data_IF_014968496602
#
_entry.id   IF_014968496602
#
_cell.length_a   1.000
_cell.length_b   1.000
_cell.length_c   1.000
_cell.angle_alpha   90.00
_cell.angle_beta   90.00
_cell.angle_gamma   90.00
#
_symmetry.space_group_name_H-M   'P 1'
#
loop_
_entity.id
_entity.type
_entity.pdbx_description
1 polymer ?
#
# COMPACT_ATOMS: atom_id res chain seq x y z
N UNK A 1 -16.66 -32.32 -21.25
CA UNK A 1 -17.33 -33.16 -20.18
C UNK A 1 -18.59 -32.71 -19.12
N UNK A 2 -19.72 -33.23 -19.50
CA UNK A 2 -20.43 -33.10 -18.44
C UNK A 2 -20.67 -33.16 -17.29
N UNK A 3 -21.09 -32.61 -16.10
CA UNK A 3 -21.05 -32.84 -14.83
C UNK A 3 -22.54 -31.91 -14.55
N UNK A 4 -23.56 -32.87 -14.28
CA UNK A 4 -24.42 -32.90 -13.73
C UNK A 4 -24.65 -32.91 -11.82
N UNK A 5 -25.33 -31.62 -11.35
CA UNK A 5 -25.59 -32.43 -9.87
C UNK A 5 -26.48 -30.90 -9.27
N UNK A 6 -27.26 -32.23 -9.42
CA UNK A 6 -28.94 -31.66 -8.92
C UNK A 6 -28.59 -31.93 -7.28
N UNK A 7 -28.69 -30.74 -6.67
CA UNK A 7 -29.30 -31.33 -5.22
C UNK A 7 -29.92 -30.21 -4.44
N UNK A 8 -31.01 -30.74 -4.46
CA UNK A 8 -32.15 -29.53 -3.48
C UNK A 8 -31.49 -29.50 -2.21
N UNK A 9 -31.51 -28.15 -1.61
CA UNK A 9 -31.58 -27.80 -0.26
C UNK A 9 -33.03 -28.43 0.44
N UNK A 10 -32.97 -28.78 1.28
CA UNK A 10 -34.15 -28.74 2.32
C UNK A 10 -33.85 -28.83 3.93
N UNK A 11 -34.19 -26.96 3.84
CA UNK A 11 -33.77 -26.28 5.31
C UNK A 11 -34.90 -26.95 6.06
N UNK A 12 -34.33 -27.14 7.36
CA UNK A 12 -34.49 -28.11 8.68
C UNK A 12 -34.50 -26.80 9.91
N UNK A 13 -35.23 -26.01 10.28
CA UNK A 13 -35.26 -25.08 11.87
C UNK A 13 -34.70 -26.01 13.13
N UNK A 14 -33.62 -25.25 13.24
CA UNK A 14 -32.75 -25.78 14.78
C UNK A 14 -33.63 -24.97 15.73
N UNK A 15 -34.21 -25.49 16.77
CA UNK A 15 -34.51 -24.72 17.66
C UNK A 15 -33.83 -24.07 18.99
N UNK A 16 -33.21 -23.50 19.15
CA UNK A 16 -32.15 -23.28 20.29
C UNK A 16 -33.39 -22.72 21.72
N UNK A 17 -32.80 -23.71 22.91
CA UNK A 17 -33.15 -23.96 23.74
C UNK A 17 -32.29 -23.05 24.79
N UNK A 18 -32.72 -21.40 25.10
CA UNK A 18 -32.28 -20.61 26.32
C UNK A 18 -32.45 -21.25 27.38
N UNK A 19 -31.38 -21.74 28.39
CA UNK A 19 -32.07 -21.96 29.58
C UNK A 19 -31.10 -20.89 30.56
N UNK A 20 -32.72 -20.12 31.18
CA UNK A 20 -32.64 -18.88 31.83
C UNK A 20 -31.72 -18.93 33.03
N UNK A 21 -31.12 -18.32 33.11
CA UNK A 21 -30.95 -17.91 34.67
C UNK A 21 -32.02 -16.59 34.67
N UNK A 22 -32.62 -16.36 36.34
CA UNK A 22 -33.81 -15.75 36.52
C UNK A 22 -32.76 -14.82 37.17
N UNK A 23 -32.67 -13.49 36.70
CA UNK A 23 -32.27 -12.11 37.38
C UNK A 23 -33.40 -11.07 38.04
N UNK A 24 -33.80 -11.61 38.61
CA UNK A 24 -35.09 -11.03 39.72
C UNK A 24 -34.77 -9.80 40.45
N UNK A 25 -34.56 -8.17 39.72
CA UNK A 25 -33.88 -7.26 39.96
C UNK A 25 -35.49 -6.47 40.34
N UNK A 26 -36.29 -6.27 41.84
CA UNK A 26 -37.29 -5.71 42.04
C UNK A 26 -36.38 -3.91 42.70
N UNK A 27 -37.12 -3.03 41.81
CA UNK A 27 -36.57 -1.61 42.29
C UNK A 27 -38.13 -1.15 43.28
N UNK A 28 -37.61 -1.32 43.51
CA UNK A 28 -38.36 0.09 44.88
C UNK A 28 -38.15 1.37 44.88
N UNK A 29 -39.46 2.32 44.57
CA UNK A 29 -39.70 3.71 44.79
C UNK A 29 -38.86 4.22 45.64
N UNK A 30 -37.80 4.87 45.72
CA UNK A 30 -37.14 5.80 46.82
C UNK A 30 -36.45 6.61 45.77
N UNK A 31 -36.80 8.00 46.34
CA UNK A 31 -35.85 9.49 45.84
C UNK A 31 -34.84 9.47 45.38
N UNK A 32 -34.23 10.92 44.63
CA UNK A 32 -33.17 10.63 43.45
C UNK A 32 -31.94 11.60 44.67
N UNK A 33 -30.63 10.80 44.14
CA UNK A 33 -29.50 11.12 45.01
C UNK A 33 -28.56 10.20 45.19
N UNK A 34 -27.59 10.25 44.55
CA UNK A 34 -26.30 8.92 44.22
C UNK A 34 -26.50 7.89 44.02
N UNK A 35 -26.38 7.27 42.91
CA UNK A 35 -26.17 5.88 43.25
C UNK A 35 -24.34 5.42 43.12
N UNK A 36 -23.43 4.95 43.83
CA UNK A 36 -22.42 4.41 44.04
C UNK A 36 -22.44 2.92 44.05
N UNK A 37 -22.01 2.32 42.74
CA UNK A 37 -21.82 0.92 42.59
C UNK A 37 -20.13 0.38 43.14
N UNK A 38 -20.12 -0.12 44.13
CA UNK A 38 -18.89 -1.01 44.26
C UNK A 38 -19.19 -2.42 43.61
N UNK A 39 -18.26 -2.96 43.00
CA UNK A 39 -18.47 -4.63 42.60
C UNK A 39 -17.11 -5.18 43.00
N UNK A 40 -16.93 -5.79 44.35
CA UNK A 40 -15.93 -6.93 44.60
C UNK A 40 -16.52 -8.13 45.09
N UNK A 41 -15.93 -8.90 43.64
CA UNK A 41 -16.15 -10.46 43.62
C UNK A 41 -14.69 -11.27 44.02
N UNK A 42 -14.78 -11.63 44.76
CA UNK A 42 -13.41 -12.83 44.93
C UNK A 42 -14.11 -14.65 44.67
N UNK A 43 -13.38 -15.12 43.60
CA UNK A 43 -13.76 -16.43 43.61
C UNK A 43 -12.68 -16.93 43.38
N UNK A 44 -12.05 -17.67 44.43
CA UNK A 44 -11.24 -18.53 44.81
C UNK A 44 -11.31 -20.01 44.34
N UNK A 45 -10.76 -19.70 43.13
CA UNK A 45 -10.74 -21.39 41.91
C UNK A 45 -9.17 -21.79 42.35
N UNK A 46 -9.38 -22.68 43.51
CA UNK A 46 -8.14 -24.16 43.93
C UNK A 46 -8.04 -24.52 42.76
N UNK A 47 -7.50 -25.22 41.64
CA UNK A 47 -7.53 -26.13 40.83
C UNK A 47 -5.96 -26.53 40.83
N UNK A 48 -5.62 -27.74 41.43
CA UNK A 48 -4.29 -28.68 41.49
C UNK A 48 -4.55 -29.72 41.05
N UNK A 49 -4.06 -29.70 39.21
CA UNK A 49 -4.19 -31.28 38.68
C UNK A 49 -2.53 -31.34 38.63
N UNK A 50 -2.70 -33.07 38.86
CA UNK A 50 -1.22 -33.17 38.96
C UNK A 50 -0.73 -33.24 37.46
N UNK A 51 0.88 -32.94 37.09
CA UNK A 51 1.34 -33.20 36.15
C UNK A 51 2.07 -34.70 35.54
N UNK A 52 0.64 -34.88 35.36
CA UNK A 52 1.20 -35.59 33.91
C UNK A 52 2.79 -35.99 33.02
N UNK A 53 3.89 -36.40 33.18
CA UNK A 53 4.83 -36.92 32.62
C UNK A 53 4.48 -36.62 30.81
N UNK A 54 4.68 -35.80 29.93
CA UNK A 54 4.36 -35.77 28.30
C UNK A 54 5.78 -36.46 28.15
N UNK A 55 5.83 -37.74 27.08
CA UNK A 55 6.99 -38.36 26.84
C UNK A 55 7.04 -37.35 25.40
N UNK A 56 8.61 -36.98 24.92
CA UNK A 56 8.27 -36.06 23.98
C UNK A 56 7.77 -36.34 22.69
N UNK A 57 7.02 -35.13 21.94
CA UNK A 57 6.42 -35.43 20.76
C UNK A 57 7.67 -35.83 19.87
N UNK A 58 7.77 -36.36 19.34
CA UNK A 58 8.07 -36.77 17.82
C UNK A 58 7.58 -35.28 16.77
N UNK A 59 8.58 -35.11 16.73
CA UNK A 59 7.75 -33.53 15.51
C UNK A 59 8.30 -34.06 14.14
N UNK A 60 6.72 -34.80 13.85
CA UNK A 60 6.19 -35.34 12.41
C UNK A 60 6.47 -34.09 11.18
N UNK A 61 7.56 -33.79 10.37
CA UNK A 61 7.92 -32.93 9.32
C UNK A 61 6.68 -32.94 8.56
N UNK A 62 5.41 -32.28 8.32
CA UNK A 62 4.89 -32.54 7.48
C UNK A 62 5.58 -31.28 6.18
N UNK A 63 5.65 -31.88 5.09
CA UNK A 63 6.36 -31.04 4.06
C UNK A 63 5.11 -30.45 3.28
N UNK A 64 4.75 -29.31 3.01
CA UNK A 64 3.68 -28.98 2.24
C UNK A 64 4.03 -28.36 0.84
N UNK A 65 3.41 -28.38 -0.18
CA UNK A 65 3.40 -28.36 -1.50
C UNK A 65 2.85 -26.89 -2.22
N UNK A 66 3.57 -26.41 -2.82
CA UNK A 66 2.88 -24.70 -3.25
C UNK A 66 2.51 -25.26 -4.90
N UNK A 67 1.25 -25.30 -5.35
CA UNK A 67 1.07 -25.59 -6.51
C UNK A 67 0.91 -23.75 -7.41
N UNK A 68 1.66 -23.73 -8.28
CA UNK A 68 1.57 -22.57 -9.36
C UNK A 68 0.04 -22.61 -10.14
N UNK A 69 -0.38 -21.74 -10.40
CA UNK A 69 -1.44 -21.36 -12.21
C UNK A 69 -0.51 -22.13 -12.89
N UNK A 70 0.85 -22.73 -13.64
CA UNK A 70 1.20 -23.14 -14.53
C UNK A 70 1.21 -24.89 -14.19
N UNK A 71 0.73 -25.33 -13.28
CA UNK A 71 0.26 -26.71 -12.58
C UNK A 71 1.64 -27.22 -12.03
N UNK A 72 3.05 -26.52 -11.93
CA UNK A 72 4.11 -26.74 -11.17
C UNK A 72 3.94 -26.73 -9.77
N UNK A 73 4.87 -27.74 -9.13
CA UNK A 73 4.05 -27.91 -7.30
C UNK A 73 5.78 -27.44 -7.23
N UNK A 74 5.94 -27.21 -6.07
CA UNK A 74 7.06 -26.79 -5.57
C UNK A 74 7.24 -27.05 -4.12
N UNK A 75 7.59 -28.18 -3.32
CA UNK A 75 8.10 -28.73 -2.04
C UNK A 75 8.78 -27.59 -1.33
N UNK A 76 7.64 -27.69 -0.07
CA UNK A 76 8.37 -26.66 0.97
C UNK A 76 8.96 -27.39 1.96
N UNK A 77 9.71 -26.77 2.87
CA UNK A 77 10.38 -27.65 4.13
C UNK A 77 10.15 -26.81 5.15
N UNK A 78 9.64 -27.47 6.14
CA UNK A 78 9.90 -26.64 7.48
C UNK A 78 10.84 -26.34 7.98
N UNK A 79 11.66 -25.56 7.88
CA UNK A 79 12.97 -24.85 8.96
C UNK A 79 12.27 -23.92 9.94
N UNK A 80 12.85 -24.82 11.35
CA UNK A 80 12.70 -24.18 12.50
C UNK A 80 13.88 -23.01 12.86
N UNK A 81 13.79 -22.23 13.06
CA UNK A 81 14.54 -21.31 13.68
C UNK A 81 14.49 -20.72 15.09
N UNK A 82 14.44 -22.05 15.96
CA UNK A 82 15.20 -21.88 17.65
C UNK A 82 15.18 -20.15 18.23
N UNK A 83 15.83 -19.80 17.84
CA UNK A 83 16.87 -18.23 18.39
C UNK A 83 15.52 -17.54 17.87
N UNK A 84 14.67 -17.35 17.08
CA UNK A 84 13.57 -16.43 16.74
C UNK A 84 12.36 -17.13 16.93
N UNK A 85 12.11 -18.08 17.54
CA UNK A 85 11.31 -18.74 17.70
C UNK A 85 10.05 -19.01 16.46
N UNK A 86 10.48 -18.66 15.41
CA UNK A 86 9.78 -18.51 14.09
C UNK A 86 9.86 -20.00 13.17
N UNK A 87 8.38 -20.36 12.50
CA UNK A 87 8.91 -21.54 11.80
C UNK A 87 8.56 -20.68 10.33
N UNK A 88 9.39 -21.09 9.36
CA UNK A 88 9.77 -20.32 8.24
C UNK A 88 9.09 -21.56 7.07
N UNK A 89 8.60 -21.23 6.12
CA UNK A 89 9.06 -22.63 4.62
C UNK A 89 9.93 -21.94 4.19
N UNK A 90 11.40 -22.93 3.81
CA UNK A 90 11.94 -23.17 2.47
C UNK A 90 11.59 -23.90 1.86
N UNK A 91 11.70 -22.94 0.12
CA UNK A 91 11.12 -23.46 -1.00
C UNK A 91 12.65 -23.89 -2.19
N UNK A 92 12.88 -24.49 -2.62
CA UNK A 92 13.61 -24.14 -3.67
C UNK A 92 13.32 -24.19 -4.80
N UNK A 93 13.98 -22.96 -5.53
CA UNK A 93 13.37 -22.51 -7.03
C UNK A 93 13.85 -23.92 -7.62
N UNK A 94 12.61 -24.31 -8.55
CA UNK A 94 12.69 -25.15 -9.71
C UNK A 94 13.52 -24.72 -11.06
N UNK A 95 14.19 -24.18 -11.01
CA UNK A 95 14.85 -23.08 -12.19
C UNK A 95 16.17 -22.91 -11.88
N UNK A 96 16.58 -22.40 -10.51
CA UNK A 96 18.07 -22.08 -10.86
C UNK A 96 18.29 -22.82 -9.34
N UNK A 97 17.68 -23.91 -8.41
CA UNK A 97 18.41 -24.70 -7.04
C UNK A 97 18.42 -23.48 -6.05
N UNK A 98 18.14 -21.93 -6.22
CA UNK A 98 18.27 -21.49 -4.88
C UNK A 98 17.02 -21.76 -4.20
N UNK A 99 17.55 -21.82 -2.58
CA UNK A 99 16.49 -21.75 -1.76
C UNK A 99 16.42 -20.32 -1.24
N UNK A 100 14.93 -20.28 -0.88
CA UNK A 100 14.24 -18.82 -0.97
C UNK A 100 13.24 -18.99 0.31
N UNK A 101 13.43 -18.21 1.33
CA UNK A 101 12.78 -18.55 2.74
C UNK A 101 11.39 -17.70 2.68
N UNK A 102 10.25 -18.09 3.11
CA UNK A 102 8.91 -17.98 2.63
C UNK A 102 8.24 -17.14 3.96
N UNK A 103 8.43 -16.45 4.01
CA UNK A 103 7.50 -15.95 5.91
C UNK A 103 5.90 -16.48 6.04
N UNK A 104 5.96 -16.76 7.22
CA UNK A 104 4.27 -17.07 7.40
C UNK A 104 3.78 -18.38 6.65
N UNK A 105 2.81 -18.81 6.51
CA UNK A 105 1.69 -19.33 5.44
C UNK A 105 2.26 -19.20 4.03
N UNK A 106 3.17 -20.57 3.61
CA UNK A 106 3.87 -20.63 2.90
C UNK A 106 3.12 -19.58 0.97
N UNK A 107 3.60 -18.56 0.99
CA UNK A 107 2.54 -17.48 -0.02
C UNK A 107 3.33 -17.91 -1.54
N UNK A 108 2.62 -18.43 -2.42
CA UNK A 108 3.07 -18.22 -3.38
C UNK A 108 3.37 -17.40 -4.17
N UNK A 109 3.13 -16.85 -4.12
CA UNK A 109 3.63 -14.94 -4.15
C UNK A 109 4.73 -14.31 -4.54
N UNK A 110 5.70 -14.57 -2.89
CA UNK A 110 7.21 -14.74 -2.88
C UNK A 110 8.12 -15.61 -3.95
N UNK A 111 7.11 -16.73 -4.36
CA UNK A 111 8.22 -17.84 -5.35
C UNK A 111 7.40 -17.34 -6.34
N UNK A 112 6.75 -17.22 -6.91
CA UNK A 112 5.85 -16.66 -8.26
C UNK A 112 6.68 -15.93 -8.96
N UNK A 113 7.03 -14.50 -8.20
CA UNK A 113 8.12 -13.33 -8.53
C UNK A 113 9.56 -13.34 -8.39
N UNK A 114 10.11 -14.67 -8.22
CA UNK A 114 11.46 -15.04 -8.02
C UNK A 114 11.57 -15.98 -9.66
N UNK A 115 10.52 -16.82 -9.57
CA UNK A 115 10.39 -17.62 -10.74
C UNK A 115 10.66 -16.72 -12.07
N UNK A 116 9.36 -16.05 -12.11
CA UNK A 116 9.91 -14.92 -13.21
C UNK A 116 10.75 -14.32 -13.36
N UNK A 117 11.35 -13.39 -11.94
CA UNK A 117 13.08 -13.27 -12.90
C UNK A 117 14.01 -14.30 -12.93
N UNK A 118 13.95 -15.12 -12.24
CA UNK A 118 14.52 -16.73 -13.20
C UNK A 118 14.49 -16.69 -14.44
N UNK A 119 13.04 -16.66 -15.59
CA UNK A 119 13.03 -17.30 -16.34
C UNK A 119 13.47 -15.59 -17.48
N UNK A 120 13.68 -14.99 -16.71
CA UNK A 120 13.90 -13.53 -17.48
C UNK A 120 15.68 -13.64 -17.56
N UNK A 121 16.30 -14.20 -16.51
CA UNK A 121 17.62 -14.58 -16.59
C UNK A 121 18.31 -15.62 -17.23
N UNK A 122 17.43 -16.62 -17.49
CA UNK A 122 17.37 -17.60 -18.64
C UNK A 122 17.86 -17.21 -19.70
N UNK A 123 16.63 -16.55 -20.38
CA UNK A 123 16.62 -15.90 -21.64
C UNK A 123 17.40 -14.90 -21.79
N UNK A 124 18.03 -14.43 -20.78
CA UNK A 124 19.38 -13.36 -21.11
C UNK A 124 20.69 -13.95 -21.61
N UNK A 125 20.80 -15.37 -20.65
CA UNK A 125 22.26 -16.01 -21.12
C UNK A 125 22.13 -16.84 -21.83
N UNK A 126 21.38 -16.81 -22.70
CA UNK A 126 21.28 -17.73 -24.10
C UNK A 126 22.62 -16.81 -24.61
N UNK A 127 23.54 -17.80 -25.43
CA UNK A 127 24.85 -17.63 -26.27
C UNK A 127 23.51 -16.99 -27.69
N UNK A 128 23.90 -15.75 -27.80
CA UNK A 128 23.50 -14.84 -29.13
C UNK A 128 24.17 -16.12 -30.39
N UNK A 129 23.62 -17.27 -30.85
CA UNK A 129 24.05 -18.27 -31.93
C UNK A 129 24.73 -16.76 -33.34
N UNK A 130 25.76 -17.03 -33.60
CA UNK A 130 26.18 -16.27 -34.38
C UNK A 130 26.08 -16.54 -35.61
N UNK A 131 24.66 -15.74 -36.36
CA UNK A 131 24.75 -15.66 -37.67
C UNK A 131 26.08 -15.23 -38.08
N UNK A 132 26.61 -16.05 -38.87
CA UNK A 132 28.42 -15.89 -39.65
C UNK A 132 27.19 -14.70 -41.18
N UNK A 133 27.75 -13.58 -41.37
CA UNK A 133 27.88 -12.81 -42.44
C UNK A 133 28.30 -13.16 -43.40
N UNK A 134 27.53 -13.78 -45.09
CA UNK A 134 28.42 -14.15 -45.96
C UNK A 134 28.00 -12.44 -47.09
N UNK A 135 29.81 -12.53 -47.23
CA UNK A 135 30.13 -11.63 -48.37
C UNK A 135 29.39 -11.41 -49.44
N UNK A 136 29.47 -10.02 -50.07
CA UNK A 136 28.80 -9.91 -51.42
C UNK A 136 29.14 -8.45 -51.07
N UNK A 137 29.46 -7.77 -52.51
CA UNK A 137 30.21 -6.64 -52.39
C UNK A 137 29.91 -5.62 -53.15
N UNK A 138 30.95 -4.39 -52.57
CA UNK A 138 30.99 -3.04 -53.08
C UNK A 138 30.72 -2.34 -54.30
N UNK A 139 29.95 -0.71 -54.46
CA UNK A 139 29.82 -0.01 -55.05
C UNK A 139 29.03 0.30 -55.87
N UNK A 140 28.44 1.53 -55.65
CA UNK A 140 27.53 2.36 -56.06
C UNK A 140 27.82 3.82 -55.25
N UNK A 141 27.53 4.93 -56.14
CA UNK A 141 28.03 6.57 -55.85
C UNK A 141 27.00 6.94 -56.25
N UNK A 142 27.06 8.54 -55.78
CA UNK A 142 26.30 9.51 -56.57
C UNK A 142 25.15 9.74 -55.30
N UNK A 143 24.33 11.03 -55.39
CA UNK A 143 23.18 11.58 -54.72
C UNK A 143 23.32 13.03 -53.92
N UNK A 144 24.26 13.52 -54.33
CA UNK A 144 24.07 14.81 -53.27
C UNK A 144 22.26 15.97 -53.67
N UNK A 145 21.42 15.94 -53.10
CA UNK A 145 20.41 16.62 -53.01
C UNK A 145 20.54 18.06 -52.60
N UNK A 146 21.03 19.05 -53.14
CA UNK A 146 20.39 20.14 -52.44
C UNK A 146 19.26 20.59 -51.59
N UNK A 147 18.45 20.58 -50.45
CA UNK A 147 17.58 20.89 -49.87
C UNK A 147 17.86 22.60 -49.89
N UNK A 148 16.93 22.89 -50.65
CA UNK A 148 16.40 24.45 -50.29
C UNK A 148 15.87 25.43 -49.29
N UNK A 149 16.78 26.10 -48.85
CA UNK A 149 15.86 26.60 -47.46
C UNK A 149 14.92 27.42 -47.47
N UNK A 150 13.61 26.98 -47.09
CA UNK A 150 12.30 27.48 -47.43
C UNK A 150 12.37 28.30 -45.98
N UNK A 151 12.80 29.27 -45.31
CA UNK A 151 12.58 30.42 -44.75
C UNK A 151 10.97 30.70 -44.28
N UNK A 152 10.24 30.08 -43.34
CA UNK A 152 9.00 30.28 -43.41
C UNK A 152 8.49 31.24 -42.22
N UNK A 153 8.26 32.56 -42.53
CA UNK A 153 7.77 33.60 -41.45
C UNK A 153 7.48 32.77 -39.79
N UNK A 154 8.06 33.21 -39.16
CA UNK A 154 7.57 32.55 -37.51
C UNK A 154 6.56 34.03 -37.36
N UNK A 155 5.68 33.32 -36.66
CA UNK A 155 3.96 34.05 -36.66
C UNK A 155 5.02 35.07 -35.43
N UNK A 156 4.64 36.22 -35.25
CA UNK A 156 4.62 37.46 -34.42
C UNK A 156 4.34 36.78 -33.17
N UNK A 157 5.52 36.78 -32.18
CA UNK A 157 4.75 36.12 -30.65
C UNK A 157 3.97 37.55 -30.17
N UNK A 158 2.68 37.15 -29.98
CA UNK A 158 1.89 38.10 -29.12
C UNK A 158 2.41 38.52 -27.80
N UNK A 159 2.31 39.73 -27.16
CA UNK A 159 2.87 40.10 -26.25
C UNK A 159 2.16 39.80 -25.11
N UNK A 160 2.73 38.91 -24.47
CA UNK A 160 2.32 37.83 -23.31
C UNK A 160 1.87 39.39 -22.06
N UNK A 161 0.78 39.62 -21.88
CA UNK A 161 0.37 39.83 -20.59
C UNK A 161 0.39 38.52 -20.08
N UNK A 162 1.55 39.12 -18.80
CA UNK A 162 1.81 38.47 -17.00
C UNK A 162 0.39 38.85 -16.62
N UNK A 163 -0.53 38.16 -16.53
CA UNK A 163 -1.53 37.96 -15.62
C UNK A 163 -1.01 36.90 -14.62
N UNK A 164 -0.30 37.37 -13.43
CA UNK A 164 -0.14 37.10 -12.13
C UNK A 164 -1.42 36.09 -11.75
N UNK A 165 -0.89 35.13 -11.45
CA UNK A 165 -0.92 33.49 -10.77
C UNK A 165 -1.79 34.24 -9.75
N UNK A 166 -3.16 34.51 -9.16
CA UNK A 166 -3.21 34.04 -7.99
C UNK A 166 -3.01 33.72 -6.98
N UNK A 167 -2.06 34.59 -6.04
CA UNK A 167 -2.20 33.45 -5.22
C UNK A 167 -2.75 32.85 -3.90
N UNK A 168 -2.67 31.50 -4.22
CA UNK A 168 -4.01 30.95 -3.51
C UNK A 168 -3.87 30.96 -1.51
N UNK A 169 -4.49 31.61 -1.18
CA UNK A 169 -4.49 31.82 0.65
C UNK A 169 -4.83 30.56 1.01
N UNK A 170 -3.66 29.91 1.80
CA UNK A 170 -3.74 28.69 2.41
C UNK A 170 -3.65 28.95 3.87
N UNK A 171 -4.31 30.22 4.41
CA UNK A 171 -4.71 30.56 5.69
C UNK A 171 -6.38 29.93 6.41
N UNK A 172 -7.06 29.96 5.32
CA UNK A 172 -8.19 29.04 5.53
C UNK A 172 -8.12 27.44 5.75
N UNK A 173 -6.96 26.90 4.76
CA UNK A 173 -6.78 25.24 4.85
C UNK A 173 -6.21 24.91 6.10
N UNK A 174 -5.03 25.44 6.50
CA UNK A 174 -4.52 25.89 8.11
C UNK A 174 -5.29 25.70 9.12
N UNK A 175 -5.92 27.34 9.37
CA UNK A 175 -7.47 27.32 9.91
C UNK A 175 -8.27 25.94 10.35
N UNK A 176 -8.18 24.92 8.96
CA UNK A 176 -9.01 24.15 9.72
C UNK A 176 -8.24 22.97 10.10
N UNK A 177 -7.11 22.58 9.76
CA UNK A 177 -6.36 21.80 10.53
C UNK A 177 -5.81 21.81 11.82
N UNK A 178 -6.16 23.49 12.38
CA UNK A 178 -5.39 24.03 13.68
C UNK A 178 -6.53 23.41 14.52
N UNK A 179 -7.87 23.29 14.06
CA UNK A 179 -9.01 23.34 14.58
C UNK A 179 -9.05 21.73 15.22
N UNK A 180 -8.20 21.00 14.81
CA UNK A 180 -8.29 19.62 15.28
C UNK A 180 -8.05 19.41 16.89
N UNK A 181 -8.79 18.52 17.77
CA UNK A 181 -8.57 18.65 18.81
C UNK A 181 -7.02 18.00 18.69
N UNK A 182 -6.08 18.59 20.22
CA UNK A 182 -4.60 18.53 20.35
C UNK A 182 -4.66 16.89 20.98
N UNK A 183 -5.65 16.84 21.68
CA UNK A 183 -5.67 15.48 22.35
C UNK A 183 -6.57 14.01 21.67
N UNK A 184 -6.11 13.25 21.29
CA UNK A 184 -6.52 11.54 20.48
C UNK A 184 -7.45 12.33 19.50
N UNK A 185 -6.98 12.90 18.63
CA UNK A 185 -7.16 13.48 17.07
C UNK A 185 -7.65 11.93 16.48
N UNK A 186 -8.79 11.85 15.73
CA UNK A 186 -9.28 10.69 14.77
C UNK A 186 -8.71 10.77 13.38
N UNK A 187 -8.69 9.75 12.86
CA UNK A 187 -8.61 10.05 11.25
C UNK A 187 -9.65 10.84 10.64
N UNK A 188 -10.63 10.53 11.39
CA UNK A 188 -12.02 11.28 11.00
C UNK A 188 -11.92 13.23 10.80
N UNK A 189 -11.14 13.39 11.99
CA UNK A 189 -10.51 15.02 12.02
C UNK A 189 -9.99 15.14 10.82
N UNK A 190 -9.06 14.25 10.33
CA UNK A 190 -8.07 14.60 9.11
C UNK A 190 -8.71 14.89 8.01
N UNK A 191 -9.79 14.22 7.42
CA UNK A 191 -10.79 14.28 6.34
C UNK A 191 -10.88 15.54 5.76
N UNK A 192 -11.74 16.29 6.57
CA UNK A 192 -12.35 17.80 6.08
C UNK A 192 -11.01 18.59 5.40
N UNK A 193 -10.28 19.05 6.55
CA UNK A 193 -8.93 19.64 6.30
C UNK A 193 -8.40 19.04 4.83
N UNK A 194 -7.84 17.83 5.33
CA UNK A 194 -7.41 17.53 3.65
C UNK A 194 -7.78 17.54 2.65
N UNK A 195 -9.34 17.26 2.67
CA UNK A 195 -10.26 16.86 1.33
C UNK A 195 -10.00 18.87 0.84
N UNK A 196 -10.72 19.54 1.57
CA UNK A 196 -10.09 21.34 1.64
C UNK A 196 -8.58 21.58 1.08
N UNK A 197 -7.64 20.82 1.74
CA UNK A 197 -6.72 21.45 0.89
C UNK A 197 -6.06 20.93 -0.82
N UNK A 198 -7.03 19.50 -0.68
CA UNK A 198 -7.00 18.87 -1.93
C UNK A 198 -7.73 19.73 -3.24
N UNK A 199 -8.80 20.41 -3.25
CA UNK A 199 -9.59 21.32 -3.57
C UNK A 199 -9.18 22.64 -3.69
N UNK A 200 -8.08 23.07 -2.77
CA UNK A 200 -7.16 23.94 -3.38
C UNK A 200 -6.10 23.92 -4.02
N UNK A 201 -5.27 23.06 -4.54
CA UNK A 201 -4.63 22.65 -4.94
C UNK A 201 -4.99 22.09 -6.37
N UNK A 202 -6.11 21.23 -6.85
CA UNK A 202 -6.90 20.29 -7.90
C UNK A 202 -8.11 21.61 -7.69
N UNK A 203 -8.63 22.70 -7.95
CA UNK A 203 -9.71 23.59 -8.65
C UNK A 203 -10.73 22.67 -8.87
N UNK A 204 -12.47 22.07 -8.20
CA UNK A 204 -13.10 21.74 -8.96
C UNK A 204 -13.59 22.45 -10.43
N UNK A 205 -13.15 23.51 -10.90
CA UNK A 205 -13.54 23.98 -11.95
C UNK A 205 -12.43 24.04 -13.43
N UNK A 206 -11.79 22.61 -12.91
CA UNK A 206 -10.74 22.38 -13.70
C UNK A 206 -11.42 20.60 -13.96
N UNK A 207 -10.39 20.01 -15.05
CA UNK A 207 -10.42 18.64 -15.25
C UNK A 207 -10.10 17.53 -14.35
N UNK A 208 -9.33 18.28 -13.31
CA UNK A 208 -9.44 17.07 -11.61
C UNK A 208 -10.93 16.95 -11.33
N UNK A 209 -10.28 15.38 -10.82
CA UNK A 209 -11.80 15.04 -9.91
C UNK A 209 -11.04 14.71 -8.55
N UNK A 210 -11.57 15.05 -7.34
CA UNK A 210 -11.19 14.50 -6.26
C UNK A 210 -11.89 13.63 -5.33
N UNK A 211 -11.51 11.94 -5.41
CA UNK A 211 -12.02 10.58 -5.13
C UNK A 211 -11.78 10.48 -3.88
N UNK A 212 -12.73 10.70 -2.60
CA UNK A 212 -12.21 10.32 -1.24
C UNK A 212 -12.91 8.37 -1.51
N UNK A 213 -11.96 7.86 -0.77
CA UNK A 213 -12.42 6.53 -0.21
C UNK A 213 -12.33 5.76 0.97
N UNK A 214 -13.13 5.44 1.51
CA UNK A 214 -13.19 4.72 2.98
C UNK A 214 -12.39 2.51 2.48
N UNK A 215 -11.68 2.75 3.00
CA UNK A 215 -10.88 1.55 2.60
C UNK A 215 -10.09 0.69 3.88
N UNK A 216 -10.42 -0.50 3.94
CA UNK A 216 -9.07 -1.48 4.61
C UNK A 216 -7.96 -1.34 3.89
N UNK A 217 -6.97 -0.71 4.33
CA UNK A 217 -5.26 -1.54 3.62
C UNK A 217 -5.51 -2.48 3.24
N UNK A 218 -5.56 -2.70 1.47
CA UNK A 218 -5.25 -3.79 0.82
C UNK A 218 -3.71 -5.06 1.16
N UNK A 219 -3.01 -4.57 2.17
CA UNK A 219 -2.07 -5.41 3.10
C UNK A 219 -2.39 -5.59 4.29
N UNK A 220 -3.11 -4.67 4.84
CA UNK A 220 -3.50 -5.00 6.25
C UNK A 220 -4.57 -4.55 6.65
N UNK A 221 -5.74 -5.78 7.80
CA UNK A 221 -7.06 -5.52 7.91
C UNK A 221 -7.11 -4.60 9.17
N UNK A 222 -5.54 -4.11 9.71
CA UNK A 222 -5.44 -3.53 11.11
C UNK A 222 -5.73 -2.13 11.20
N UNK A 223 -5.54 -1.38 10.09
CA UNK A 223 -5.25 0.26 10.42
C UNK A 223 -6.55 0.81 9.26
N UNK A 224 -7.42 1.40 10.09
CA UNK A 224 -8.11 2.47 9.00
C UNK A 224 -7.25 3.22 8.14
N UNK A 225 -7.52 3.72 6.86
CA UNK A 225 -6.61 4.15 5.72
C UNK A 225 -7.82 5.38 5.53
N UNK A 226 -7.51 6.49 5.76
CA UNK A 226 -8.47 7.39 4.17
C UNK A 226 -8.00 7.59 3.20
N UNK A 227 -8.68 7.48 2.11
CA UNK A 227 -7.99 7.61 0.68
C UNK A 227 -8.29 8.94 -0.25
N UNK A 228 -7.76 9.59 -0.54
CA UNK A 228 -8.11 10.93 -1.81
C UNK A 228 -7.37 10.10 -3.20
N UNK A 229 -7.92 9.79 -4.04
CA UNK A 229 -7.52 9.88 -5.42
C UNK A 229 -8.14 10.97 -6.15
N UNK A 230 -7.01 11.36 -6.84
CA UNK A 230 -7.08 12.83 -8.02
C UNK A 230 -7.01 11.88 -9.57
N UNK A 231 -7.70 12.25 -10.39
CA UNK A 231 -7.98 11.88 -11.51
C UNK A 231 -8.21 13.27 -12.39
N UNK A 232 -7.11 12.80 -13.39
CA UNK A 232 -7.32 13.36 -14.69
C UNK A 232 -8.05 12.86 -15.83
N UNK A 233 -9.20 13.16 -16.59
CA UNK A 233 -9.92 12.87 -17.47
C UNK A 233 -10.45 11.16 -16.71
N UNK A 234 -10.77 11.02 -15.64
CA UNK A 234 -11.00 9.83 -15.14
C UNK A 234 -9.95 8.54 -15.22
N UNK A 235 -8.43 9.56 -15.24
CA UNK A 235 -7.51 8.15 -14.69
C UNK A 235 -6.18 9.30 -13.66
N UNK A 236 -5.97 8.42 -12.71
CA UNK A 236 -5.28 8.42 -11.85
C UNK A 236 -3.84 8.87 -11.99
N UNK A 237 -3.86 10.28 -11.27
CA UNK A 237 -2.45 10.94 -11.69
C UNK A 237 -1.96 11.28 -10.34
N UNK A 238 -2.25 11.37 -9.02
CA UNK A 238 -1.80 11.57 -7.44
C UNK A 238 -3.23 10.76 -6.61
N UNK A 239 -2.23 10.28 -5.39
CA UNK A 239 -3.55 10.17 -4.27
C UNK A 239 -2.53 10.47 -2.96
N UNK A 240 -3.31 10.57 -1.97
CA UNK A 240 -3.13 10.84 -0.64
C UNK A 240 -3.73 9.98 0.14
N UNK A 241 -2.61 9.47 0.90
CA UNK A 241 -3.04 8.24 2.13
C UNK A 241 -3.32 8.48 3.22
N UNK A 242 -4.28 8.83 4.38
CA UNK A 242 -4.10 9.20 5.34
C UNK A 242 -4.21 8.30 6.64
N UNK A 243 -3.46 8.16 7.39
CA UNK A 243 -3.49 7.50 8.69
C UNK A 243 -4.09 7.82 9.78
N UNK A 244 -4.06 6.98 11.14
CA UNK A 244 -3.93 7.96 12.37
C UNK A 244 -2.65 8.75 13.19
N UNK A 245 -2.38 9.76 13.48
CA UNK A 245 -1.71 10.23 13.98
C UNK A 245 -1.23 9.45 15.38
N UNK A 246 -1.73 8.83 16.04
CA UNK A 246 -1.14 8.08 16.94
C UNK A 246 -0.21 6.73 16.51
N UNK A 247 -0.54 6.28 15.21
CA UNK A 247 0.12 5.35 14.38
C UNK A 247 1.60 5.81 13.94
N UNK A 248 1.43 7.19 14.27
CA UNK A 248 2.81 7.83 13.90
C UNK A 248 3.78 7.48 15.10
N UNK A 249 3.54 6.97 16.18
CA UNK A 249 4.43 6.36 17.35
C UNK A 249 4.85 5.33 17.12
N UNK A 250 4.62 4.27 16.38
CA UNK A 250 5.22 2.81 16.56
C UNK A 250 5.49 2.72 14.76
N UNK A 251 6.65 2.45 15.43
CA UNK A 251 7.26 1.86 13.96
C UNK A 251 6.76 0.76 12.81
N UNK A 252 6.58 -0.12 13.75
CA UNK A 252 5.46 -1.31 12.75
C UNK A 252 4.07 -0.79 11.91
N UNK A 253 3.52 0.56 12.83
CA UNK A 253 2.06 0.96 12.21
C UNK A 253 2.96 1.83 10.09
N UNK A 254 3.84 2.47 10.93
CA UNK A 254 4.91 3.46 9.90
C UNK A 254 5.09 2.19 8.78
N UNK A 255 5.90 1.20 9.02
CA UNK A 255 6.14 0.22 7.93
C UNK A 255 4.66 -0.49 7.70
N UNK A 256 4.16 -0.47 7.95
CA UNK A 256 2.59 -0.89 7.11
C UNK A 256 2.17 0.48 6.26
N UNK A 257 2.17 1.66 7.01
CA UNK A 257 1.87 2.61 5.94
C UNK A 257 2.75 2.93 4.28
N UNK A 258 3.95 2.46 4.71
CA UNK A 258 4.79 2.25 3.74
C UNK A 258 4.88 1.10 2.58
N UNK A 259 4.13 0.66 3.13
CA UNK A 259 3.97 -0.77 2.00
C UNK A 259 2.78 -0.73 1.65
N UNK A 260 1.38 -0.19 2.30
CA UNK A 260 0.31 0.38 2.06
C UNK A 260 0.33 1.24 0.70
N UNK A 261 0.98 2.11 1.11
CA UNK A 261 1.49 3.54 -0.01
C UNK A 261 1.87 2.83 -1.71
N UNK A 262 2.86 1.79 -1.00
CA UNK A 262 4.05 1.21 -2.67
C UNK A 262 2.80 0.24 -3.15
N UNK A 263 2.00 -0.71 -2.68
CA UNK A 263 1.23 -1.33 -3.10
C UNK A 263 -0.04 -0.84 -3.94
N UNK A 264 -0.45 0.52 -2.91
CA UNK A 264 -1.24 1.13 -4.18
C UNK A 264 -1.02 1.97 -5.03
N UNK A 265 0.51 2.21 -5.27
CA UNK A 265 1.67 2.85 -6.63
C UNK A 265 1.55 1.72 -7.63
N UNK A 266 1.73 0.73 -7.34
CA UNK A 266 1.95 -0.87 -7.94
C UNK A 266 0.28 -0.69 -9.05
N UNK A 267 -1.20 -0.57 -7.77
CA UNK A 267 -2.46 -0.66 -8.22
C UNK A 267 -2.64 -0.02 -9.34
N UNK A 268 -2.54 1.33 -9.44
CA UNK A 268 -2.89 2.54 -9.80
C UNK A 268 -1.84 3.17 -11.05
N UNK A 269 -0.31 2.74 -11.02
CA UNK A 269 0.56 3.21 -11.78
C UNK A 269 0.21 3.27 -13.53
N UNK A 270 -0.32 1.67 -13.47
CA UNK A 270 -0.37 1.54 -14.87
C UNK A 270 -1.96 2.23 -15.76
N UNK A 271 -2.66 2.75 -14.80
CA UNK A 271 -3.60 3.95 -15.63
C UNK A 271 -3.06 4.86 -15.71
N UNK A 272 -1.57 5.39 -15.26
CA UNK A 272 -1.23 6.49 -14.43
C UNK A 272 -1.35 7.18 -16.48
N UNK A 273 -1.67 8.41 -16.87
CA UNK A 273 -1.06 8.94 -18.14
C UNK A 273 -0.10 9.56 -18.21
N UNK A 274 0.39 10.34 -16.67
CA UNK A 274 1.72 11.18 -16.74
C UNK A 274 3.08 9.94 -16.60
N UNK A 275 4.16 10.53 -16.82
CA UNK A 275 5.94 9.47 -16.80
C UNK A 275 6.28 9.60 -15.27
N UNK A 276 5.19 10.25 -15.01
CA UNK A 276 5.29 10.37 -13.18
C UNK A 276 4.60 10.21 -12.37
N UNK A 277 4.21 9.13 -11.57
CA UNK A 277 2.62 9.29 -10.34
C UNK A 277 3.56 9.51 -9.34
N UNK A 278 2.78 10.40 -8.60
CA UNK A 278 3.52 11.07 -7.31
C UNK A 278 2.30 10.73 -6.51
N UNK A 279 2.34 10.31 -4.88
CA UNK A 279 1.55 10.11 -4.00
C UNK A 279 2.30 10.62 -2.36
N UNK A 280 1.01 10.85 -1.79
CA UNK A 280 1.91 11.47 -0.02
C UNK A 280 1.07 10.43 0.87
N UNK A 281 1.86 10.10 2.01
CA UNK A 281 1.58 9.26 3.02
C UNK A 281 1.41 10.32 4.16
N UNK A 282 0.59 10.51 4.51
CA UNK A 282 0.20 11.35 5.55
C UNK A 282 -0.07 10.54 7.03
N UNK A 283 0.67 10.60 8.29
CA UNK A 283 0.17 10.33 9.88
C UNK A 283 -0.49 11.34 10.10
N UNK A 284 -1.67 11.64 10.73
CA UNK A 284 -1.50 13.31 11.29
C UNK A 284 -1.35 14.33 10.17
N UNK A 285 -0.44 15.05 11.09
CA UNK A 285 0.41 15.95 9.69
C UNK A 285 1.71 15.60 9.19
N UNK A 286 1.80 14.75 9.65
CA UNK A 286 3.22 14.32 9.13
C UNK A 286 3.29 13.75 7.64
N UNK A 287 4.36 14.15 6.76
CA UNK A 287 3.89 13.40 5.36
C UNK A 287 5.07 12.91 4.98
N UNK A 288 5.19 11.72 4.15
CA UNK A 288 6.15 11.57 3.32
C UNK A 288 5.72 11.45 1.85
N UNK A 289 6.38 11.82 1.12
CA UNK A 289 6.72 11.59 -0.23
C UNK A 289 7.12 10.94 -1.08
N UNK A 290 6.23 10.31 -2.12
CA UNK A 290 6.44 9.52 -2.94
C UNK A 290 6.19 9.72 -4.28
N UNK A 291 7.23 8.70 -5.33
CA UNK A 291 7.26 9.08 -6.99
C UNK A 291 7.31 7.91 -7.67
N UNK A 292 6.89 7.56 -8.36
CA UNK A 292 7.14 6.09 -9.03
C UNK A 292 7.45 6.60 -10.90
N UNK A 293 8.92 6.60 -11.30
CA UNK A 293 9.00 6.74 -13.14
C UNK A 293 8.83 5.24 -13.70
N UNK A 294 8.26 5.63 -14.56
CA UNK A 294 7.77 4.20 -15.38
C UNK A 294 9.04 2.95 -15.38
N UNK A 295 10.42 3.97 -15.51
CA UNK A 295 11.51 3.00 -15.67
C UNK A 295 12.16 2.83 -14.20
N UNK A 296 11.87 3.23 -13.28
CA UNK A 296 12.34 3.50 -11.68
C UNK A 296 11.63 2.95 -11.18
N UNK A 297 12.13 2.13 -9.75
CA UNK A 297 11.46 1.83 -8.44
C UNK A 297 10.64 3.22 -7.87
N UNK A 298 9.60 2.34 -7.34
CA UNK A 298 9.52 4.01 -6.26
C UNK A 298 10.68 4.29 -5.63
N UNK A 299 10.50 5.91 -5.32
CA UNK A 299 11.34 6.31 -4.52
C UNK A 299 10.38 6.99 -3.34
N UNK A 300 10.69 7.30 -2.20
CA UNK A 300 11.57 6.66 -1.18
C UNK A 300 12.14 5.16 -1.39
N UNK A 301 13.47 4.46 -1.72
CA UNK A 301 13.18 3.02 -1.70
C UNK A 301 12.69 2.55 -0.83
N UNK A 302 12.28 1.15 -1.23
CA UNK A 302 11.62 0.36 -0.08
C UNK A 302 12.58 -0.12 1.31
N UNK A 303 12.13 -0.07 2.47
CA UNK A 303 12.86 -0.50 3.39
C UNK A 303 12.81 -2.24 3.79
N UNK A 304 14.22 -2.73 3.57
CA UNK A 304 13.76 -4.25 3.80
C UNK A 304 13.69 -4.56 4.82
N UNK A 305 12.85 -5.19 5.38
CA UNK A 305 12.97 -6.15 7.06
C UNK A 305 14.25 -6.49 7.10
N UNK A 306 14.98 -6.32 7.69
CA UNK A 306 15.92 -6.76 8.04
C UNK A 306 15.67 -7.90 9.08
N UNK A 307 15.14 -9.50 8.68
CA UNK A 307 14.81 -10.52 9.23
C UNK A 307 15.87 -10.66 10.87
N UNK A 308 16.78 -10.33 10.82
CA UNK A 308 18.03 -10.42 12.24
C UNK A 308 17.80 -9.36 13.16
N UNK A 309 17.15 -8.01 12.60
CA UNK A 309 16.82 -6.92 13.54
C UNK A 309 15.65 -6.58 13.72
N UNK A 310 15.09 -6.59 14.75
CA UNK A 310 13.34 -6.12 15.11
C UNK A 310 13.17 -4.55 14.78
N UNK A 311 14.33 -4.02 14.72
CA UNK A 311 13.87 -2.59 14.48
C UNK A 311 13.70 -1.93 13.55
N UNK A 312 13.87 -3.02 12.47
CA UNK A 312 13.30 -2.55 11.01
C UNK A 312 12.02 -2.43 10.90
N UNK A 313 11.75 -1.10 11.42
CA UNK A 313 10.55 0.09 10.71
C UNK A 313 10.92 1.17 9.80
N UNK A 314 9.84 1.59 9.05
CA UNK A 314 9.92 2.54 8.13
C UNK A 314 10.90 4.01 9.59
N UNK A 315 11.63 4.59 9.35
CA UNK A 315 12.44 5.59 10.28
C UNK A 315 11.11 6.51 10.35
N UNK A 316 11.25 7.40 11.21
CA UNK A 316 10.90 8.85 11.91
C UNK A 316 10.65 10.16 10.56
N UNK A 317 12.32 9.73 10.41
CA UNK A 317 12.41 10.59 8.94
C UNK A 317 11.90 10.88 7.77
N UNK A 318 11.23 9.50 7.30
CA UNK A 318 10.67 8.87 6.37
C UNK A 318 9.01 10.24 6.31
N UNK A 319 9.02 10.70 7.40
CA UNK A 319 7.89 11.32 7.48
C UNK A 319 8.61 13.03 7.98
N UNK A 320 9.60 13.13 7.75
CA UNK A 320 10.26 14.79 8.26
C UNK A 320 9.49 16.01 8.09
N UNK A 321 8.41 15.99 6.72
CA UNK A 321 8.18 17.39 6.68
C UNK A 321 6.46 17.32 7.89
N UNK A 322 6.64 18.09 8.34
CA UNK A 322 5.25 18.40 8.84
C UNK A 322 4.10 19.43 7.55
N UNK A 323 3.43 19.35 7.76
CA UNK A 323 2.03 20.33 7.10
C UNK A 323 2.45 21.61 7.50
N UNK A 324 2.16 21.78 8.85
CA UNK A 324 1.99 23.30 9.16
C UNK A 324 3.15 23.82 9.28
N UNK A 325 4.42 23.32 9.18
CA UNK A 325 4.96 23.72 9.01
C UNK A 325 6.14 24.02 7.05
N UNK A 326 6.86 23.26 7.06
CA UNK A 326 7.62 23.18 5.96
C UNK A 326 7.06 22.38 5.10
N UNK A 327 6.22 21.37 5.35
CA UNK A 327 5.32 20.58 4.08
C UNK A 327 4.48 21.10 3.48
N UNK A 328 3.60 22.10 3.69
CA UNK A 328 2.75 22.77 2.56
C UNK A 328 3.40 22.96 1.55
N UNK A 329 5.11 23.53 1.61
CA UNK A 329 5.63 23.85 0.24
C UNK A 329 5.99 22.71 -0.37
N UNK A 330 6.25 22.01 0.06
CA UNK A 330 6.31 20.53 -0.55
C UNK A 330 5.48 19.95 -1.30
N UNK A 331 4.41 19.86 -0.83
CA UNK A 331 2.87 19.64 -0.88
C UNK A 331 2.29 20.27 -2.20
N UNK A 332 2.29 21.28 -2.03
CA UNK A 332 2.15 22.63 -3.10
C UNK A 332 3.23 22.36 -4.72
N UNK A 333 4.51 22.02 -4.45
CA UNK A 333 4.98 21.57 -5.59
C UNK A 333 4.56 20.02 -5.80
N UNK A 334 4.81 19.51 -5.30
CA UNK A 334 4.20 18.02 -5.72
C UNK A 334 2.40 18.33 -6.90
N UNK A 335 1.96 18.98 -5.69
CA UNK A 335 0.98 19.43 -6.71
C UNK A 335 1.23 19.65 -7.97
N UNK A 336 1.62 21.35 -7.98
CA UNK A 336 1.91 21.66 -9.28
C UNK A 336 2.72 20.97 -10.34
N UNK A 337 3.85 20.10 -9.92
CA UNK A 337 4.16 19.47 -10.88
C UNK A 337 3.49 18.11 -11.40
N UNK A 338 2.54 17.91 -10.90
CA UNK A 338 1.55 16.86 -11.16
C UNK A 338 0.35 17.81 -12.25
N UNK A 339 0.15 18.53 -11.71
CA UNK A 339 -0.68 19.57 -12.90
C UNK A 339 -0.14 20.11 -14.31
N UNK A 340 0.95 20.53 -14.17
CA UNK A 340 2.14 21.03 -15.10
C UNK A 340 2.35 19.56 -15.99
N UNK A 341 2.08 18.24 -15.79
CA UNK A 341 2.43 16.95 -16.41
C UNK A 341 1.06 16.17 -16.99
N UNK A 342 -0.09 16.72 -16.46
CA UNK A 342 -1.30 16.57 -17.17
C UNK A 342 -1.77 17.71 -18.31
N UNK A 343 -1.00 18.91 -18.14
CA UNK A 343 -1.38 20.22 -19.14
C UNK A 343 -0.52 19.37 -20.58
N UNK A 344 0.28 18.55 -20.62
CA UNK A 344 1.01 17.85 -21.62
C UNK A 344 0.57 16.91 -22.45
N UNK A 345 -0.60 16.66 -21.66
CA UNK A 345 -1.23 15.25 -21.98
C UNK A 345 -2.30 15.81 -23.02
#
# INVERSE_FOLDING_TARGET
MQINSNRRWISRPRRWRVIGTHLSIRTANTKPGHTLLSFTQSHKLDLSLPMSKQKPREHIKHDTNITFKDGATIRTRHAYDATRNMRWHVAACDMCGREIALPGTADAYSMHSHREACKKRKLSNIPAMVSRPSAGPSLGHVGRHNIEEVVGRLPKKSKNQNVAEPQTDFSRVFGAFRKIPPFKPSIDDFQGPYNKLLYTLFPADTDFIIVPKSGSSSCSTETPVFTFIVLFGNRPVFFLDVGSPDDFKYPSKRQVADRDVRARIWDLDSECPIPVFRAVCAIGTKLCFYQKHRLTGVYPPFIESNVGLWIDGAPEERWEYDLLETGTRRFQEVATMTRKACETL
#
